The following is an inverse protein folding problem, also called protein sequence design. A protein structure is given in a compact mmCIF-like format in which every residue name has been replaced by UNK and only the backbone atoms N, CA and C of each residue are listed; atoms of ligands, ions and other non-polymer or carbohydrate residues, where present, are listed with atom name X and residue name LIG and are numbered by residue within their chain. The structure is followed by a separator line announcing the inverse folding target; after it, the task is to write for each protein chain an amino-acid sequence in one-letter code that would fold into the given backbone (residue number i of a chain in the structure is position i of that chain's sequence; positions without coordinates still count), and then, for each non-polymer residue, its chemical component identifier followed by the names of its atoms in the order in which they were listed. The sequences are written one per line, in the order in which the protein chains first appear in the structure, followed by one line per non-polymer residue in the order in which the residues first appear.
data_IF_764270240174
#
_entry.id   IF_764270240174
#
_cell.length_a   1.000
_cell.length_b   1.000
_cell.length_c   1.000
_cell.angle_alpha   90.00
_cell.angle_beta   90.00
_cell.angle_gamma   90.00
#
_symmetry.space_group_name_H-M   'P 1'
#
loop_
_entity.id
_entity.type
_entity.pdbx_description
1 polymer ?
#
# COMPACT_ATOMS: atom_id res chain seq x y z
N UNK A 1 -12.50 4.36 -11.67
CA UNK A 1 -11.15 4.12 -11.61
C UNK A 1 -11.44 2.96 -10.14
N UNK A 2 -9.99 2.20 -10.66
CA UNK A 2 -10.35 0.79 -9.35
C UNK A 2 -8.84 1.24 -8.88
N UNK A 3 -9.14 0.75 -7.25
CA UNK A 3 -7.65 1.26 -6.34
C UNK A 3 -7.34 -0.05 -6.01
N UNK A 4 -6.72 -0.09 -5.35
CA UNK A 4 -5.59 -1.25 -4.59
C UNK A 4 -4.44 -1.04 -3.69
N UNK A 5 -4.21 -1.59 -2.91
CA UNK A 5 -3.34 -1.46 -1.89
C UNK A 5 -2.75 -2.91 -1.40
N UNK A 6 -1.29 -2.65 -2.24
CA UNK A 6 -0.41 -4.13 -2.00
C UNK A 6 0.64 -4.32 -0.55
N UNK A 7 0.28 -5.19 -0.15
CA UNK A 7 1.97 -5.52 1.06
C UNK A 7 2.65 -6.39 0.78
N UNK A 8 3.72 -5.94 1.08
CA UNK A 8 4.65 -7.15 1.49
C UNK A 8 5.41 -7.36 2.53
N UNK A 9 5.24 -8.37 3.18
CA UNK A 9 5.65 -8.78 4.56
C UNK A 9 6.70 -9.46 4.49
N UNK A 10 7.87 -8.32 4.30
CA UNK A 10 9.40 -8.53 4.17
C UNK A 10 9.88 -9.92 4.81
N UNK A 11 10.64 -11.01 4.29
CA UNK A 11 11.05 -12.28 4.52
C UNK A 11 10.45 -12.78 5.56
N UNK A 12 8.80 -13.04 5.17
CA UNK A 12 7.79 -13.93 5.90
C UNK A 12 8.05 -15.10 4.75
N UNK A 13 8.13 -15.92 5.44
CA UNK A 13 8.36 -17.42 4.91
C UNK A 13 6.33 -17.98 4.62
N UNK A 14 5.86 -17.96 5.75
CA UNK A 14 4.44 -18.86 5.48
C UNK A 14 3.30 -17.77 6.19
N UNK A 15 2.51 -17.86 5.49
CA UNK A 15 0.48 -16.58 5.94
C UNK A 15 0.55 -16.97 7.16
N UNK A 16 0.40 -16.00 7.81
CA UNK A 16 0.55 -15.81 9.59
C UNK A 16 -1.07 -15.14 9.44
N UNK A 17 -1.87 -15.91 10.61
CA UNK A 17 -2.94 -15.73 10.89
C UNK A 17 -2.77 -14.07 11.26
N UNK A 18 -3.97 -13.11 10.66
CA UNK A 18 -4.25 -11.52 10.82
C UNK A 18 -5.67 -11.44 11.49
N UNK A 19 -5.80 -10.51 11.92
CA UNK A 19 -7.23 -10.30 12.63
C UNK A 19 -8.07 -10.03 11.17
N UNK A 20 -9.26 -10.74 11.49
CA UNK A 20 -10.68 -11.16 10.15
C UNK A 20 -12.00 -10.27 10.88
N UNK A 21 -11.83 -9.81 11.94
CA UNK A 21 -13.08 -9.20 12.29
C UNK A 21 -12.65 -7.70 12.23
N UNK A 22 -11.88 -6.99 11.02
CA UNK A 22 -11.70 -5.56 11.20
C UNK A 22 -12.67 -5.25 9.52
N UNK A 23 -13.10 -3.96 9.42
CA UNK A 23 -13.88 -3.74 8.50
C UNK A 23 -13.13 -3.39 6.86
N UNK A 24 -11.53 -3.33 7.21
CA UNK A 24 -10.48 -3.95 6.11
C UNK A 24 -10.17 -5.03 6.68
N UNK A 25 -10.20 -5.65 5.19
CA UNK A 25 -9.70 -6.85 5.05
C UNK A 25 -8.40 -7.91 4.43
N UNK A 26 -8.11 -8.37 4.21
CA UNK A 26 -6.78 -8.71 3.01
C UNK A 26 -6.71 -9.60 2.52
N UNK A 27 -6.40 -10.10 1.34
CA UNK A 27 -6.24 -11.50 0.41
C UNK A 27 -5.04 -11.82 0.18
N UNK A 28 -4.18 -13.18 0.86
CA UNK A 28 -2.94 -13.67 -0.15
C UNK A 28 -2.87 -13.66 -1.38
N UNK A 29 -1.65 -13.13 -2.12
CA UNK A 29 -2.00 -12.86 -3.61
C UNK A 29 -1.39 -14.40 -3.87
N UNK A 30 -0.21 -15.28 -3.33
CA UNK A 30 0.28 -16.51 -3.23
C UNK A 30 -1.25 -17.40 -3.20
N UNK A 31 -2.44 -17.42 -2.94
CA UNK A 31 -3.54 -18.30 -3.05
C UNK A 31 -4.84 -17.69 -3.78
N UNK A 32 -4.62 -16.10 -4.30
CA UNK A 32 -5.35 -16.12 -5.23
C UNK A 32 -5.35 -17.03 -6.17
N UNK A 33 -6.44 -16.54 -7.48
CA UNK A 33 -6.62 -17.14 -8.72
C UNK A 33 -6.06 -16.24 -9.50
N UNK A 34 -6.12 -15.11 -9.11
CA UNK A 34 -5.74 -14.03 -10.17
C UNK A 34 -4.84 -12.97 -9.16
N UNK A 35 -3.38 -13.55 -9.26
CA UNK A 35 -2.62 -12.12 -8.46
C UNK A 35 -2.58 -11.08 -9.53
N UNK A 36 -2.47 -9.98 -8.16
CA UNK A 36 -3.10 -8.81 -9.10
C UNK A 36 -1.34 -7.50 -8.68
N UNK A 37 -0.17 -8.40 -8.12
CA UNK A 37 0.37 -7.35 -7.53
C UNK A 37 1.56 -8.39 -8.12
N UNK A 38 2.14 -9.59 -7.75
CA UNK A 38 3.24 -10.32 -8.78
C UNK A 38 3.63 -10.36 -9.92
N UNK A 39 4.81 -9.96 -10.38
CA UNK A 39 5.35 -9.76 -11.56
C UNK A 39 5.31 -8.10 -12.18
N UNK A 40 4.60 -7.11 -11.98
CA UNK A 40 4.18 -5.93 -12.27
C UNK A 40 5.67 -4.99 -11.94
N UNK A 41 6.27 -5.45 -10.46
CA UNK A 41 6.56 -4.40 -10.11
C UNK A 41 8.47 -5.23 -9.91
N UNK A 42 9.59 -4.62 -10.54
CA UNK A 42 10.46 -5.14 -10.32
C UNK A 42 11.15 -5.61 -9.15
N UNK A 43 11.30 -3.98 -8.16
CA UNK A 43 12.10 -4.12 -7.10
C UNK A 43 11.15 -4.78 -6.04
N UNK A 44 9.52 -4.38 -5.62
CA UNK A 44 8.97 -4.82 -4.75
C UNK A 44 8.84 -6.94 -5.05
N UNK A 45 8.72 -7.33 -6.35
CA UNK A 45 8.77 -8.75 -6.84
C UNK A 45 9.90 -9.21 -6.20
N UNK A 46 11.13 -8.44 -6.41
CA UNK A 46 12.36 -8.82 -6.24
C UNK A 46 12.69 -8.99 -4.25
N UNK A 47 11.77 -8.86 -3.78
CA UNK A 47 11.96 -8.81 -2.31
C UNK A 47 11.28 -10.54 -1.69
N UNK A 48 11.53 -11.19 -1.21
CA UNK A 48 11.35 -12.18 -0.34
C UNK A 48 10.42 -11.91 0.72
N UNK A 49 8.98 -12.62 0.99
CA UNK A 49 8.18 -12.33 1.81
C UNK A 49 6.62 -12.95 1.04
N UNK A 50 5.41 -12.32 1.65
CA UNK A 50 4.24 -12.88 1.26
C UNK A 50 3.50 -11.64 1.18
N UNK A 51 2.78 -11.90 -0.19
CA UNK A 51 1.84 -10.72 -0.56
C UNK A 51 0.27 -10.61 -0.11
N UNK A 52 0.52 -9.04 -0.05
CA UNK A 52 -1.34 -8.90 0.89
C UNK A 52 -2.19 -8.12 -0.26
N UNK A 53 -3.21 -8.13 -0.84
CA UNK A 53 -3.83 -6.80 -1.42
C UNK A 53 -4.84 -6.48 0.09
N UNK A 54 -4.95 -5.06 -0.18
CA UNK A 54 -5.56 -4.33 1.36
C UNK A 54 -7.12 -3.98 0.70
N UNK A 55 -8.32 -4.48 1.11
CA UNK A 55 -9.16 -4.05 0.84
C UNK A 55 -10.61 -4.03 1.09
N UNK A 56 -11.88 -4.19 0.82
CA UNK A 56 -12.70 -4.42 1.75
C UNK A 56 -13.88 -5.53 0.72
N UNK A 57 -14.86 -6.43 1.08
CA UNK A 57 -15.22 -6.94 0.13
C UNK A 57 -16.41 -6.43 0.30
N UNK A 58 -17.27 -6.11 -1.26
CA UNK A 58 -18.70 -5.73 -1.93
C UNK A 58 -18.77 -6.81 -2.69
N UNK A 59 -20.10 -7.23 -2.13
CA UNK A 59 -20.99 -8.19 -2.69
C UNK A 59 -19.88 -9.45 -3.25
N UNK A 60 -18.86 -10.36 -2.62
CA UNK A 60 -18.29 -10.87 -3.88
C UNK A 60 -16.84 -10.32 -4.33
N UNK A 61 -16.58 -9.01 -4.72
CA UNK A 61 -15.93 -8.32 -5.41
C UNK A 61 -15.24 -7.66 -4.22
N UNK A 62 -13.78 -8.43 -3.95
CA UNK A 62 -12.34 -7.33 -3.36
C UNK A 62 -11.62 -6.68 -4.11
N UNK A 63 -12.06 -4.81 -3.67
CA UNK A 63 -11.30 -4.04 -3.79
C UNK A 63 -10.76 -3.29 -2.97
N UNK A 64 -10.09 -1.47 -3.04
CA UNK A 64 -10.18 -1.04 -2.44
C UNK A 64 -11.01 0.35 -2.74
N UNK A 65 -12.24 0.00 -3.43
CA UNK A 65 -12.79 1.49 -3.68
C UNK A 65 -13.28 1.87 -2.68
N UNK A 66 -14.03 1.06 -1.89
CA UNK A 66 -14.85 2.04 -0.59
C UNK A 66 -13.90 2.50 0.19
N UNK A 67 -12.90 2.17 0.68
CA UNK A 67 -11.81 2.34 1.57
C UNK A 67 -10.95 3.36 1.07
N UNK A 68 -10.55 4.15 -0.11
CA UNK A 68 -9.65 4.37 -0.89
C UNK A 68 -10.38 5.95 -1.09
N UNK A 69 -9.64 7.15 -1.43
CA UNK A 69 -9.90 7.93 -1.91
C UNK A 69 -9.04 8.76 -2.60
N UNK A 70 -8.86 9.66 -3.59
CA UNK A 70 -7.64 10.71 -4.38
C UNK A 70 -8.79 12.22 -4.01
N UNK A 71 -7.60 12.78 -4.22
CA UNK A 71 -8.42 14.55 -4.59
C UNK A 71 -7.12 14.85 -5.97
N UNK A 72 -7.86 14.45 -7.15
CA UNK A 72 -6.54 14.72 -8.26
C UNK A 72 -6.29 15.71 -8.63
N UNK A 73 -7.21 17.38 -7.58
CA UNK A 73 -6.73 18.31 -8.73
C UNK A 73 -5.19 18.60 -7.87
N UNK A 74 -5.41 17.98 -6.64
CA UNK A 74 -4.22 18.61 -5.58
C UNK A 74 -2.87 17.52 -5.98
N UNK A 75 -2.07 18.28 -5.78
CA UNK A 75 -0.37 17.84 -6.98
C UNK A 75 0.20 17.91 -5.15
N UNK A 76 1.01 16.80 -4.68
CA UNK A 76 2.50 16.59 -4.06
C UNK A 76 3.19 17.19 -4.36
N UNK A 77 3.52 18.37 -3.37
CA UNK A 77 5.00 18.82 -3.36
C UNK A 77 6.24 17.75 -2.81
N UNK A 78 6.69 16.97 -3.85
CA UNK A 78 7.41 15.52 -3.25
C UNK A 78 8.80 16.66 -3.49
N UNK A 79 9.76 15.88 -2.53
CA UNK A 79 11.11 16.66 -3.06
C UNK A 79 12.16 15.61 -3.04
N UNK A 80 11.61 14.91 -4.52
CA UNK A 80 12.25 13.82 -5.11
C UNK A 80 13.60 14.11 -6.08
N UNK A 81 14.61 14.39 -6.01
CA UNK A 81 15.43 15.15 -6.31
C UNK A 81 16.31 14.54 -7.40
N UNK A 82 15.67 12.76 -7.25
CA UNK A 82 16.34 11.80 -8.20
C UNK A 82 15.39 11.46 -9.48
N UNK A 83 13.68 12.14 -9.14
CA UNK A 83 13.07 12.18 -10.47
C UNK A 83 13.30 13.46 -11.21
N UNK A 84 13.49 13.34 -12.59
CA UNK A 84 13.94 13.96 -13.64
C UNK A 84 13.10 14.70 -14.15
N UNK A 85 12.23 13.84 -14.40
CA UNK A 85 10.76 13.89 -15.50
C UNK A 85 9.57 14.47 -14.14
N UNK A 86 9.09 16.37 -14.79
CA UNK A 86 8.09 16.68 -14.03
C UNK A 86 7.34 16.34 -14.25
N UNK A 87 6.44 16.00 -15.40
CA UNK A 87 5.53 15.07 -15.32
C UNK A 87 5.23 13.90 -14.48
N UNK A 88 6.32 13.22 -14.19
CA UNK A 88 6.04 12.18 -13.05
C UNK A 88 5.68 12.67 -11.71
N UNK A 89 6.05 14.00 -11.37
CA UNK A 89 5.98 14.58 -10.22
C UNK A 89 4.44 15.18 -10.14
N UNK A 90 4.23 15.68 -11.14
CA UNK A 90 2.97 16.61 -11.45
C UNK A 90 1.43 15.21 -11.35
N UNK A 91 1.93 13.77 -11.65
CA UNK A 91 0.96 12.67 -11.52
C UNK A 91 1.10 12.10 -10.11
N UNK A 92 1.92 13.02 -9.08
CA UNK A 92 1.44 12.66 -7.62
C UNK A 92 0.05 13.08 -6.74
N UNK A 93 -0.42 11.96 -6.58
CA UNK A 93 -2.21 12.28 -6.21
C UNK A 93 -2.18 11.72 -4.67
N UNK A 94 -2.89 12.21 -3.93
CA UNK A 94 -2.72 11.45 -2.65
C UNK A 94 -3.16 10.49 -2.36
N UNK A 95 -3.15 9.97 -1.35
CA UNK A 95 -3.82 8.58 -0.88
C UNK A 95 -4.53 8.87 0.27
N UNK A 96 -5.98 8.81 -0.01
CA UNK A 96 -6.77 9.13 1.07
C UNK A 96 -7.55 8.18 1.60
N UNK A 97 -7.41 7.56 2.80
CA UNK A 97 -8.36 6.06 3.45
C UNK A 97 -9.40 7.32 4.08
N UNK A 98 -10.36 6.97 3.92
CA UNK A 98 -11.73 6.97 4.53
C UNK A 98 -11.70 6.99 5.94
N UNK A 99 -12.38 7.29 6.35
CA UNK A 99 -12.66 7.85 8.64
C UNK A 99 -12.38 6.68 9.19
N UNK A 100 -13.64 6.19 8.03
CA UNK A 100 -14.07 5.55 8.98
C UNK A 100 -13.74 4.03 8.66
N UNK A 101 -12.65 3.56 7.55
CA UNK A 101 -11.57 3.02 7.41
C UNK A 101 -10.28 2.77 7.89
N UNK A 102 -10.08 3.82 8.82
CA UNK A 102 -8.43 4.50 8.60
C UNK A 102 -8.07 3.76 10.50
N UNK A 103 -8.79 3.63 11.51
CA UNK A 103 -8.58 2.77 12.40
C UNK A 103 -8.05 1.01 12.25
N UNK A 104 -8.89 0.67 11.33
CA UNK A 104 -8.85 -0.83 10.85
C UNK A 104 -7.91 -0.78 9.86
N UNK A 105 -7.00 -0.01 9.12
CA UNK A 105 -6.15 -0.13 8.33
C UNK A 105 -4.87 0.10 8.93
N UNK A 106 -4.84 1.00 10.08
CA UNK A 106 -3.50 1.21 11.00
C UNK A 106 -3.65 0.23 11.54
N UNK A 107 -4.68 -1.03 12.19
CA UNK A 107 -4.09 -1.91 13.17
C UNK A 107 -4.07 -3.19 12.17
N UNK A 108 -4.33 -3.25 11.00
CA UNK A 108 -3.60 -4.18 10.51
C UNK A 108 -2.63 -3.93 9.55
N UNK A 109 -2.22 -2.71 9.20
CA UNK A 109 -0.67 -2.93 9.00
C UNK A 109 0.29 -3.18 10.30
N UNK A 110 -0.15 -2.62 11.79
CA UNK A 110 0.70 -2.81 12.75
C UNK A 110 1.05 -4.35 12.75
N UNK A 111 -0.33 -5.52 12.78
CA UNK A 111 -0.05 -6.86 12.71
C UNK A 111 0.68 -7.31 11.88
N UNK A 112 0.92 -7.23 10.31
CA UNK A 112 1.74 -7.20 9.37
C UNK A 112 3.15 -7.05 9.75
N UNK A 113 2.86 -5.87 10.35
CA UNK A 113 4.58 -5.55 10.94
C UNK A 113 4.86 -6.06 12.15
N UNK A 114 3.95 -6.53 13.23
CA UNK A 114 4.07 -7.86 14.10
C UNK A 114 4.55 -8.78 13.64
N UNK A 115 3.84 -9.94 12.57
CA UNK A 115 4.43 -10.94 12.31
C UNK A 115 5.37 -11.10 11.09
N UNK A 116 5.82 -10.09 10.79
CA UNK A 116 7.34 -9.73 10.03
C UNK A 116 8.67 -10.02 10.39
N UNK A 117 9.26 -10.95 10.08
CA UNK A 117 10.53 -11.60 10.70
C UNK A 117 11.60 -9.96 10.49
N UNK A 118 11.35 -9.13 9.65
CA UNK A 118 12.09 -7.89 9.82
C UNK A 118 11.61 -6.69 10.70
N UNK A 119 10.47 -6.88 11.04
CA UNK A 119 9.40 -5.90 11.29
C UNK A 119 9.69 -4.37 10.34
N UNK A 120 9.25 -5.23 8.60
CA UNK A 120 9.54 -4.70 7.58
C UNK A 120 8.39 -4.93 6.54
N UNK A 121 7.63 -3.99 6.57
CA UNK A 121 6.87 -4.19 5.45
C UNK A 121 6.61 -2.89 4.14
N UNK A 122 6.67 -3.44 2.94
CA UNK A 122 6.44 -2.31 1.86
C UNK A 122 4.96 -2.37 1.10
N UNK A 123 4.23 -0.92 1.46
CA UNK A 123 3.26 -0.56 0.98
C UNK A 123 3.58 -0.04 -0.05
N UNK A 124 2.08 -0.28 -1.58
CA UNK A 124 2.23 0.00 -2.88
C UNK A 124 0.50 0.13 -2.60
N UNK A 125 0.16 1.47 -2.90
CA UNK A 125 -1.17 2.18 -3.06
C UNK A 125 -1.36 2.25 -4.90
N UNK A 126 -2.24 1.86 -5.33
CA UNK A 126 -2.06 2.04 -6.63
C UNK A 126 -3.50 2.12 -7.12
N UNK A 127 -3.63 2.90 -8.45
CA UNK A 127 -4.51 3.09 -9.86
C UNK A 127 -4.14 3.28 -11.08
N UNK A 128 -5.36 3.55 -11.63
CA UNK A 128 -4.44 3.28 -12.80
C UNK A 128 -3.80 4.82 -13.81
N UNK A 129 -2.27 4.77 -13.46
CA UNK A 129 -1.10 5.05 -13.56
C UNK A 129 0.13 4.97 -13.66
N UNK A 130 1.09 5.47 -13.84
CA UNK A 130 2.71 5.19 -13.30
C UNK A 130 3.03 4.12 -13.83
N UNK A 131 3.98 3.90 -14.83
CA UNK A 131 5.37 2.81 -15.32
C UNK A 131 6.32 2.35 -14.56
N UNK A 132 6.65 3.67 -14.06
CA UNK A 132 7.98 3.80 -13.28
C UNK A 132 7.19 3.49 -11.53
N UNK A 133 8.47 2.17 -11.47
CA UNK A 133 8.72 2.44 -10.07
C UNK A 133 9.35 2.83 -9.11
N UNK A 134 8.56 3.74 -8.56
CA UNK A 134 8.93 4.66 -7.13
C UNK A 134 9.04 4.29 -5.60
N UNK A 135 10.53 4.41 -5.47
CA UNK A 135 10.71 3.57 -3.93
C UNK A 135 10.79 5.17 -2.97
N UNK A 136 9.97 5.38 -2.12
CA UNK A 136 10.10 5.98 -0.92
C UNK A 136 10.62 5.33 -0.11
N UNK A 137 11.73 5.98 0.76
CA UNK A 137 12.62 5.35 1.76
C UNK A 137 11.89 4.54 3.40
N UNK A 138 12.41 3.87 4.15
CA UNK A 138 12.07 3.68 5.39
C UNK A 138 11.60 4.67 6.03
N UNK A 139 10.32 4.91 6.68
CA UNK A 139 9.65 5.25 7.91
C UNK A 139 8.79 4.44 8.82
N UNK A 140 8.58 5.04 9.64
CA UNK A 140 8.03 4.44 11.02
C UNK A 140 6.31 4.45 10.69
N UNK A 141 5.77 3.21 10.98
CA UNK A 141 4.17 3.09 10.72
C UNK A 141 3.26 4.41 11.63
N UNK A 142 3.95 4.71 12.28
CA UNK A 142 3.66 6.16 12.94
C UNK A 142 3.64 7.39 12.23
N UNK A 143 4.86 7.67 11.42
CA UNK A 143 5.17 8.43 10.66
C UNK A 143 4.07 8.32 9.40
N UNK A 144 3.72 6.80 8.64
CA UNK A 144 2.98 6.70 7.56
C UNK A 144 1.65 7.03 7.89
N UNK A 145 1.38 6.58 8.45
CA UNK A 145 -0.05 7.08 8.99
C UNK A 145 -0.41 8.44 9.19
N UNK A 146 0.35 9.26 9.75
CA UNK A 146 0.27 10.74 10.06
C UNK A 146 0.33 11.23 8.59
N UNK A 147 1.43 10.62 7.71
CA UNK A 147 1.43 11.06 6.51
C UNK A 147 0.34 10.72 5.44
N UNK A 148 -0.42 9.36 5.99
CA UNK A 148 -1.54 9.60 5.32
C UNK A 148 -3.02 10.26 5.61
N UNK A 149 -2.79 10.57 7.14
CA UNK A 149 -3.72 11.56 7.59
C UNK A 149 -3.78 13.11 7.13
N UNK A 150 -2.11 13.46 6.71
CA UNK A 150 -2.08 14.52 5.70
C UNK A 150 -1.83 14.66 4.89
N UNK A 151 -2.48 13.59 4.13
CA UNK A 151 -2.84 13.71 2.60
C UNK A 151 -1.42 13.95 2.00
N UNK A 152 -0.29 13.20 2.22
CA UNK A 152 1.17 13.33 1.80
C UNK A 152 1.22 11.98 1.29
N UNK A 153 0.89 10.79 1.23
CA UNK A 153 1.14 9.42 0.63
C UNK A 153 0.97 9.80 -0.81
N UNK A 154 1.71 9.60 -1.33
CA UNK A 154 1.24 9.55 -3.20
C UNK A 154 0.74 8.31 -3.07
N UNK A 155 -0.04 7.86 -4.76
CA UNK A 155 0.10 6.94 -5.30
C UNK A 155 0.62 6.68 -6.18
N UNK A 156 1.40 5.48 -6.22
CA UNK A 156 2.16 4.75 -7.67
C UNK A 156 3.38 4.70 -6.44
N UNK A 157 3.57 4.99 -5.43
CA UNK A 157 4.69 5.12 -5.03
C UNK A 157 5.05 4.24 -3.65
N UNK A 158 5.95 3.22 -3.29
CA UNK A 158 5.97 2.10 -3.32
C UNK A 158 6.43 2.74 -1.38
N UNK A 159 6.27 2.56 -0.30
CA UNK A 159 7.04 3.53 0.63
C UNK A 159 7.28 1.87 1.82
N UNK A 160 8.54 2.13 2.00
CA UNK A 160 8.77 1.07 3.13
C UNK A 160 8.70 1.40 4.65
N UNK A 161 7.68 0.75 5.55
CA UNK A 161 7.45 0.69 6.72
C UNK A 161 8.51 -0.59 7.71
N UNK A 162 9.12 0.50 8.62
CA UNK A 162 9.56 -0.42 9.57
C UNK A 162 9.47 -0.11 10.98
N UNK A 163 9.44 -0.88 12.08
CA UNK A 163 8.87 -0.79 13.27
C UNK A 163 10.42 -0.36 14.13
#
# INVERSE_FOLDING_TARGET
MSYSIEVVVVNQEENKSLSKDLSVQYVNEYESSEPRGLYKWPFMSSVSGVWYTIGTDDDGTFWALQMVDTDFDKHLAVSAPWIKDEEELENFTPVIIKENYLNDFEQLLAEMLEVSPMNTIMILPRYQGGDTEIIQGTISLKEYIQLIKEEKIPFNVCTIVKK
#
